data_IF_231845863289
#
_entry.id   IF_231845863289
#
_cell.length_a   1.000
_cell.length_b   1.000
_cell.length_c   1.000
_cell.angle_alpha   90.00
_cell.angle_beta   90.00
_cell.angle_gamma   90.00
#
_symmetry.space_group_name_H-M   'P 1'
#
loop_
_entity.id
_entity.type
_entity.pdbx_description
1 polymer ?
#
# COMPACT_ATOMS: atom_id res chain seq x y z
N UNK A 1 -6.94 -15.35 2.16
CA UNK A 1 -5.89 -15.31 2.03
C UNK A 1 -5.28 -14.94 1.04
N UNK A 2 -5.46 -13.78 0.50
CA UNK A 2 -4.85 -13.32 -1.00
C UNK A 2 -3.14 -13.30 -1.16
N UNK A 3 -2.60 -14.18 -1.68
CA UNK A 3 -1.33 -14.00 -1.15
C UNK A 3 -0.78 -12.82 -2.61
N UNK A 4 -0.13 -12.01 -1.74
CA UNK A 4 0.76 -10.53 -2.22
C UNK A 4 1.35 -11.04 -3.36
N UNK A 5 1.67 -12.04 -3.65
CA UNK A 5 2.81 -12.54 -4.89
C UNK A 5 1.51 -12.42 -6.48
N UNK A 6 0.49 -12.67 -5.93
CA UNK A 6 -0.31 -12.78 -7.20
C UNK A 6 -0.97 -11.78 -8.00
N UNK A 7 -0.51 -10.58 -7.18
CA UNK A 7 -0.78 -8.84 -7.80
C UNK A 7 0.10 -8.27 -8.40
N UNK A 8 -0.23 -8.08 -9.38
CA UNK A 8 0.58 -7.36 -10.77
C UNK A 8 1.47 -5.85 -9.80
N UNK A 9 2.64 -6.13 -9.98
CA UNK A 9 3.00 -4.96 -9.50
C UNK A 9 3.28 -3.79 -10.42
N UNK A 10 2.29 -2.64 -10.04
CA UNK A 10 1.87 -1.15 -10.80
C UNK A 10 3.10 0.04 -10.46
N UNK A 11 3.84 -0.60 -9.31
CA UNK A 11 4.56 0.72 -8.96
C UNK A 11 5.16 0.46 -7.45
N UNK A 12 6.03 1.84 -7.56
CA UNK A 12 6.35 2.00 -6.72
C UNK A 12 6.13 3.03 -5.56
N UNK A 13 5.75 3.42 -3.80
CA UNK A 13 5.49 4.89 -3.74
C UNK A 13 6.78 4.52 -2.40
N UNK A 14 7.22 6.12 -2.83
CA UNK A 14 8.44 6.39 -1.95
C UNK A 14 7.82 6.72 -0.46
N UNK A 15 7.98 6.69 0.71
CA UNK A 15 7.60 6.50 1.82
C UNK A 15 8.12 7.46 3.01
N UNK A 16 8.06 8.62 2.93
CA UNK A 16 9.27 8.93 4.32
C UNK A 16 8.57 8.78 6.07
N UNK A 17 9.62 7.69 5.97
CA UNK A 17 9.25 7.28 7.97
C UNK A 17 10.48 7.78 8.41
N UNK A 18 10.12 9.29 8.88
CA UNK A 18 11.18 9.92 10.11
C UNK A 18 12.37 10.21 9.13
N UNK A 19 13.52 9.72 9.31
CA UNK A 19 14.65 10.26 8.35
C UNK A 19 14.83 9.37 7.43
N UNK A 20 14.44 8.00 7.43
CA UNK A 20 14.60 6.70 6.67
C UNK A 20 13.24 6.93 5.46
N UNK A 21 14.05 7.06 4.15
CA UNK A 21 13.12 6.48 3.15
C UNK A 21 12.66 5.40 2.68
N UNK A 22 11.53 4.67 2.57
CA UNK A 22 11.13 3.41 2.29
C UNK A 22 10.21 3.43 1.21
N UNK A 23 10.77 2.61 0.40
CA UNK A 23 9.98 2.14 -0.85
C UNK A 23 8.78 1.19 -0.83
N UNK A 24 7.28 1.50 -0.97
CA UNK A 24 6.74 0.22 -0.67
C UNK A 24 6.16 0.21 -2.20
N UNK A 25 6.07 -1.40 -2.15
CA UNK A 25 5.52 -1.51 -3.71
C UNK A 25 3.89 -1.45 -3.60
N UNK A 26 3.51 -0.73 -4.56
CA UNK A 26 1.99 -0.69 -5.14
C UNK A 26 1.72 -2.22 -5.62
N UNK A 27 0.63 -2.71 -5.76
CA UNK A 27 0.29 -3.73 -6.51
C UNK A 27 -1.46 -3.90 -6.88
N UNK A 28 -1.20 -4.09 -8.01
CA UNK A 28 -2.88 -4.21 -8.38
C UNK A 28 -3.60 -5.41 -7.74
N UNK A 29 -4.51 -5.03 -7.81
CA UNK A 29 -5.26 -6.59 -6.58
C UNK A 29 -6.68 -6.27 -7.32
N UNK A 30 -7.93 -7.28 -7.49
CA UNK A 30 -8.60 -7.37 -8.17
C UNK A 30 -9.86 -6.59 -7.21
N UNK A 31 -10.34 -5.97 -8.14
CA UNK A 31 -11.59 -5.09 -7.81
C UNK A 31 -12.79 -5.99 -6.99
N UNK A 32 -12.73 -5.83 -5.72
CA UNK A 32 -13.35 -6.61 -4.93
C UNK A 32 -14.40 -5.23 -4.01
N UNK A 33 -16.09 -5.53 -4.55
CA UNK A 33 -17.09 -4.45 -4.38
C UNK A 33 -17.10 -4.27 -2.56
N UNK A 34 -16.13 -5.26 -1.84
CA UNK A 34 -16.33 -4.94 -0.22
C UNK A 34 -15.13 -3.83 0.30
N UNK A 35 -14.31 -3.90 -0.89
CA UNK A 35 -12.82 -3.57 -0.32
C UNK A 35 -12.39 -2.03 -0.40
N UNK A 36 -11.62 -1.10 0.12
CA UNK A 36 -11.32 0.21 -0.32
C UNK A 36 -10.93 -0.11 -1.89
N UNK A 37 -10.96 1.10 -2.45
CA UNK A 37 -9.98 1.60 -3.79
C UNK A 37 -8.18 1.09 -3.56
N UNK A 38 -7.64 1.33 -2.68
CA UNK A 38 -6.37 0.81 -2.27
C UNK A 38 -6.64 0.76 -0.99
N UNK A 39 -6.04 -0.59 -0.36
CA UNK A 39 -5.56 -0.81 1.41
C UNK A 39 -3.92 -1.64 1.13
N UNK A 40 -3.73 -0.54 2.29
CA UNK A 40 -2.27 -1.12 2.71
C UNK A 40 -2.44 -2.52 3.38
N UNK A 41 -1.17 -3.44 2.98
CA UNK A 41 -1.15 -4.90 3.63
C UNK A 41 0.32 -5.08 3.96
N UNK A 42 0.00 -6.01 5.21
CA UNK A 42 1.24 -5.92 5.68
C UNK A 42 1.57 -7.50 6.30
N UNK A 43 2.42 -8.46 5.64
CA UNK A 43 2.46 -9.31 6.45
C UNK A 43 4.32 -9.71 6.80
N UNK A 44 4.11 -9.73 8.11
CA UNK A 44 5.47 -10.31 8.62
C UNK A 44 6.42 -8.66 8.71
N UNK A 45 7.70 -9.27 7.45
CA UNK A 45 8.36 -8.02 7.32
C UNK A 45 8.09 -7.28 6.28
N UNK A 46 7.09 -8.14 5.09
CA UNK A 46 6.93 -7.84 4.21
C UNK A 46 5.92 -6.39 3.73
N UNK A 47 5.87 -5.43 3.20
CA UNK A 47 4.53 -4.64 3.19
C UNK A 47 4.47 -3.92 1.63
N UNK A 48 2.78 -4.15 1.44
CA UNK A 48 2.72 -4.16 -0.04
C UNK A 48 1.13 -2.58 0.07
N UNK A 49 1.16 -1.79 -1.10
CA UNK A 49 -0.08 -1.19 -0.99
C UNK A 49 -1.14 -1.85 -2.48
N UNK A 50 -1.78 -2.73 -1.99
CA UNK A 50 -2.86 -3.17 -2.87
C UNK A 50 -3.95 -2.32 -3.62
N UNK A 51 -3.91 -1.87 -4.47
CA UNK A 51 -4.72 -0.32 -5.70
C UNK A 51 -5.85 -1.79 -6.52
N UNK A 52 -7.42 -1.63 -6.21
CA UNK A 52 -8.34 -2.22 -6.87
C UNK A 52 -9.16 -1.22 -7.70
N UNK A 53 -8.87 -0.18 -8.25
CA UNK A 53 -9.32 0.52 -8.92
C UNK A 53 -8.74 0.90 -10.10
N UNK A 54 -9.34 1.97 -11.21
CA UNK A 54 -8.41 2.67 -11.86
C UNK A 54 -7.76 3.38 -11.57
N UNK A 55 -6.25 3.56 -11.63
CA UNK A 55 -5.31 4.78 -11.12
C UNK A 55 -5.25 5.96 -11.93
N UNK A 56 -6.67 6.18 -12.65
CA UNK A 56 -6.58 7.52 -13.05
C UNK A 56 -7.75 8.37 -12.52
N UNK A 57 -8.43 7.69 -11.47
CA UNK A 57 -9.36 8.26 -10.88
C UNK A 57 -8.54 9.22 -9.25
N UNK A 58 -9.31 9.72 -9.11
CA UNK A 58 -9.08 11.01 -7.89
C UNK A 58 -9.23 9.65 -6.76
N UNK A 59 -10.13 9.20 -6.51
CA UNK A 59 -10.55 8.29 -5.66
C UNK A 59 -9.85 7.01 -5.39
N UNK A 60 -8.87 6.22 -6.36
CA UNK A 60 -7.77 5.90 -5.99
C UNK A 60 -6.27 6.64 -5.30
N UNK A 61 -6.02 8.12 -5.67
CA UNK A 61 -5.15 8.50 -5.44
C UNK A 61 -5.64 8.73 -4.07
N UNK A 62 -6.91 9.32 -3.68
CA UNK A 62 -7.07 9.45 -2.26
C UNK A 62 -6.54 8.23 -1.25
N UNK A 63 -7.40 7.29 -1.68
CA UNK A 63 -7.04 5.83 -1.45
C UNK A 63 -5.82 5.43 -0.88
N UNK A 64 -4.61 5.89 -2.08
CA UNK A 64 -3.62 5.49 -2.18
C UNK A 64 -2.67 6.09 -0.89
N UNK A 65 -2.88 7.45 -0.70
CA UNK A 65 -2.63 8.30 0.11
C UNK A 65 -2.88 7.93 1.66
N UNK A 66 -4.42 7.50 1.59
CA UNK A 66 -4.74 6.92 3.41
C UNK A 66 -3.62 6.11 3.09
N UNK A 67 -3.53 4.87 2.34
CA UNK A 67 -2.72 3.54 2.45
C UNK A 67 -1.40 4.15 3.04
N UNK A 68 -0.86 5.05 1.98
CA UNK A 68 0.26 5.34 2.02
C UNK A 68 0.45 5.91 3.68
N UNK A 69 -0.12 6.88 4.00
CA UNK A 69 -0.32 7.11 5.74
C UNK A 69 -0.13 5.94 6.94
N UNK A 70 -1.06 5.17 6.38
CA UNK A 70 -1.42 3.53 7.74
C UNK A 70 0.21 2.79 7.27
N UNK A 71 1.02 2.97 6.10
CA UNK A 71 1.82 2.44 6.06
C UNK A 71 3.19 2.99 6.58
N UNK A 72 3.08 4.41 6.75
CA UNK A 72 4.21 5.40 7.36
C UNK A 72 3.96 5.01 9.05
N UNK A 73 2.73 5.04 9.13
CA UNK A 73 2.46 4.91 10.63
C UNK A 73 2.92 2.95 11.31
N UNK A 74 2.31 2.38 10.67
CA UNK A 74 2.84 0.90 10.27
C UNK A 74 4.11 0.44 10.78
N UNK A 75 4.96 1.27 9.86
CA UNK A 75 6.93 1.27 9.60
C UNK A 75 7.34 2.05 10.57
N UNK A 76 6.77 3.25 11.06
CA UNK A 76 7.43 3.95 12.04
C UNK A 76 7.18 2.98 13.16
N UNK A 77 5.69 2.54 13.55
CA UNK A 77 6.01 1.59 14.97
C UNK A 77 6.82 0.30 15.41
N UNK A 78 7.19 -0.16 14.03
CA UNK A 78 8.22 -1.46 13.62
C UNK A 78 9.36 -1.07 13.88
N UNK A 79 10.26 0.79 13.21
CA UNK A 79 11.36 1.13 13.15
C UNK A 79 11.95 1.86 14.67
N UNK A 80 10.88 1.95 15.20
CA UNK A 80 10.93 2.51 16.92
C UNK A 80 11.15 1.40 17.49
N UNK A 81 10.87 0.04 17.48
CA UNK A 81 10.92 -1.24 18.72
C UNK A 81 12.03 -2.14 18.33
#
# INVERSE_FOLDING_TARGET
>A
MQNLSKSELVGFVELEVGSLAVQVPIRAAAAATELPLASFEAEGDNCAILVRGDTSSKAVEVALREAAQEAVKHLSKKLLN
#
